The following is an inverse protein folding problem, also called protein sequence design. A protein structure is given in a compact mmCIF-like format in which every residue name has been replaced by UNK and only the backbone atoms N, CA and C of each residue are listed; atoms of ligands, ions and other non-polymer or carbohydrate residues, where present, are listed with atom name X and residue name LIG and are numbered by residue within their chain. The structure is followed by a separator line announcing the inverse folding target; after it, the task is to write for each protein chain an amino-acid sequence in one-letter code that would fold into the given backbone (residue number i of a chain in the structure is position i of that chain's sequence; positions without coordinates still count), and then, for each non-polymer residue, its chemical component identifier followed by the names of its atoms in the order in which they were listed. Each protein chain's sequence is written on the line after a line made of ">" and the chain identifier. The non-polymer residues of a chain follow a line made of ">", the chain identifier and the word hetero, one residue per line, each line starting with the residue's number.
data_IF_205969506416
#
_entry.id   IF_205969506416
#
_cell.length_a   1.000
_cell.length_b   1.000
_cell.length_c   1.000
_cell.angle_alpha   90.00
_cell.angle_beta   90.00
_cell.angle_gamma   90.00
#
_symmetry.space_group_name_H-M   'P 1'
#
loop_
_entity.id
_entity.type
_entity.pdbx_description
1 polymer ?
#
# COMPACT_ATOMS: atom_id res chain seq x y z
N UNK A 1 13.13 -19.40 -3.94
CA UNK A 1 13.55 -19.74 -2.38
C UNK A 1 12.23 -19.11 -1.22
N UNK A 2 12.12 -17.46 -1.43
CA UNK A 2 11.19 -16.59 -1.10
C UNK A 2 9.69 -17.26 -0.76
N UNK A 3 9.58 -17.74 -1.75
CA UNK A 3 7.73 -18.39 -1.97
C UNK A 3 7.86 -19.32 -0.99
N UNK A 4 8.77 -20.04 -1.12
CA UNK A 4 8.52 -21.53 -0.33
C UNK A 4 8.63 -21.57 1.20
N UNK A 5 10.03 -20.13 1.54
CA UNK A 5 10.12 -20.14 2.91
C UNK A 5 8.99 -19.38 3.49
N UNK A 6 7.71 -18.67 2.63
CA UNK A 6 6.86 -18.28 3.43
C UNK A 6 5.53 -19.36 3.19
N UNK A 7 5.37 -20.57 2.44
CA UNK A 7 4.97 -21.58 2.24
C UNK A 7 5.03 -22.41 3.57
N UNK A 8 6.35 -23.07 3.54
CA UNK A 8 6.89 -23.93 5.05
C UNK A 8 6.06 -24.05 6.27
N UNK A 9 5.46 -25.20 6.63
CA UNK A 9 4.59 -24.83 8.09
C UNK A 9 3.89 -24.45 7.80
N UNK A 10 2.86 -23.70 7.06
CA UNK A 10 1.63 -23.30 6.80
C UNK A 10 0.70 -24.15 7.51
N UNK A 11 -0.51 -24.24 7.72
CA UNK A 11 -1.83 -24.95 8.34
C UNK A 11 -2.45 -25.71 6.79
N UNK A 12 -2.21 -25.58 5.46
CA UNK A 12 -2.40 -25.95 4.20
C UNK A 12 -1.13 -26.28 3.58
N UNK A 13 -0.02 -26.06 4.06
CA UNK A 13 0.93 -26.49 3.29
C UNK A 13 1.47 -27.84 3.19
N UNK A 14 2.08 -28.41 1.89
CA UNK A 14 2.14 -29.73 2.10
C UNK A 14 3.04 -30.23 3.14
N UNK A 15 2.69 -31.44 4.12
CA UNK A 15 3.79 -31.99 4.91
C UNK A 15 5.00 -32.01 5.25
N UNK A 16 5.96 -32.87 6.09
CA UNK A 16 7.57 -32.99 6.15
C UNK A 16 7.46 -33.99 4.40
N UNK A 17 6.79 -34.78 4.67
CA UNK A 17 6.86 -36.05 3.78
C UNK A 17 6.48 -35.56 2.31
N UNK A 18 5.49 -34.41 1.88
CA UNK A 18 5.41 -34.00 0.81
C UNK A 18 6.19 -33.45 0.62
N UNK A 19 6.77 -31.81 1.39
CA UNK A 19 7.36 -31.23 1.07
C UNK A 19 8.39 -30.82 0.36
N UNK A 20 9.21 -32.10 -0.02
CA UNK A 20 10.44 -32.08 -1.11
C UNK A 20 9.72 -31.87 -2.43
N UNK A 21 8.59 -33.03 -2.68
CA UNK A 21 8.08 -33.48 -3.66
C UNK A 21 7.42 -32.41 -4.56
N UNK A 22 6.52 -31.26 -3.37
CA UNK A 22 5.72 -30.37 -3.71
C UNK A 22 6.49 -28.87 -4.31
N UNK A 23 8.01 -28.69 -3.87
CA UNK A 23 8.67 -27.87 -4.13
C UNK A 23 9.71 -28.07 -5.37
N UNK A 24 9.83 -29.43 -5.63
CA UNK A 24 10.27 -29.87 -7.10
C UNK A 24 9.48 -29.78 -8.37
N UNK A 25 8.21 -29.70 -7.78
CA UNK A 25 6.55 -29.06 -8.29
C UNK A 25 6.72 -28.29 -9.04
N UNK A 26 6.63 -27.06 -7.90
CA UNK A 26 6.79 -25.65 -8.03
C UNK A 26 7.71 -24.61 -8.59
N UNK A 27 8.94 -25.51 -8.46
CA UNK A 27 10.15 -25.11 -9.29
C UNK A 27 9.93 -24.77 -10.70
N UNK A 28 9.20 -25.96 -11.60
CA UNK A 28 8.35 -26.23 -12.73
C UNK A 28 7.75 -25.27 -12.88
N UNK A 29 6.92 -24.90 -12.12
CA UNK A 29 5.95 -23.48 -12.64
C UNK A 29 6.50 -22.40 -13.03
N UNK A 30 7.29 -21.91 -13.94
CA UNK A 30 7.79 -21.45 -14.55
C UNK A 30 7.58 -21.16 -16.11
N UNK A 31 7.36 -20.17 -16.80
CA UNK A 31 7.58 -19.53 -17.92
C UNK A 31 8.65 -20.37 -18.92
N UNK A 32 7.98 -21.03 -19.62
CA UNK A 32 9.01 -21.81 -20.64
C UNK A 32 10.24 -20.59 -21.53
N UNK A 33 11.25 -21.01 -21.78
CA UNK A 33 12.71 -20.27 -22.01
C UNK A 33 12.44 -19.61 -23.48
N UNK A 34 11.71 -19.88 -24.16
CA UNK A 34 11.47 -19.54 -25.23
C UNK A 34 9.68 -18.77 -25.56
N UNK A 35 9.30 -18.76 -24.68
CA UNK A 35 7.93 -17.97 -24.23
C UNK A 35 8.00 -16.17 -25.21
N UNK A 36 6.90 -16.44 -25.56
CA UNK A 36 7.30 -14.81 -26.66
C UNK A 36 5.58 -13.69 -25.97
N UNK A 37 6.14 -12.63 -25.56
CA UNK A 37 5.33 -11.71 -25.19
C UNK A 37 4.67 -10.75 -26.33
N UNK A 38 3.29 -10.62 -26.13
CA UNK A 38 3.14 -9.49 -27.20
C UNK A 38 4.02 -7.88 -26.67
N UNK A 39 4.44 -7.58 -25.64
CA UNK A 39 5.03 -6.57 -24.82
C UNK A 39 5.44 -6.80 -23.66
N UNK A 40 7.35 -5.89 -23.64
CA UNK A 40 8.27 -6.35 -22.79
C UNK A 40 8.35 -5.09 -22.09
N UNK A 41 8.26 -5.08 -20.83
CA UNK A 41 8.58 -3.70 -20.23
C UNK A 41 9.43 -4.04 -19.27
N UNK A 42 10.70 -3.33 -18.81
CA UNK A 42 11.64 -3.42 -18.02
C UNK A 42 11.74 -2.49 -17.23
N UNK A 43 12.24 -2.89 -16.10
CA UNK A 43 11.75 -1.35 -14.93
C UNK A 43 12.64 -2.00 -13.92
N UNK A 44 13.72 -1.18 -13.64
CA UNK A 44 15.06 -0.92 -12.84
C UNK A 44 14.58 -0.64 -11.54
N UNK A 45 14.26 -1.76 -10.42
CA UNK A 45 13.77 -1.32 -9.37
C UNK A 45 14.49 -0.50 -8.46
N UNK A 46 15.63 -0.08 -9.03
CA UNK A 46 16.59 0.29 -8.05
C UNK A 46 16.58 2.41 -8.15
N UNK A 47 15.54 2.52 -9.66
CA UNK A 47 15.39 3.52 -10.12
C UNK A 47 13.80 4.31 -9.70
N UNK A 48 13.34 3.06 -9.25
CA UNK A 48 11.86 3.22 -8.28
C UNK A 48 11.60 4.15 -7.17
N UNK A 49 11.40 5.26 -7.36
CA UNK A 49 11.72 6.20 -6.23
C UNK A 49 10.21 5.95 -5.24
N UNK A 50 10.48 6.39 -3.96
CA UNK A 50 8.69 6.12 -3.03
C UNK A 50 8.02 6.97 -3.55
N UNK A 51 7.15 6.37 -3.75
CA UNK A 51 5.62 7.10 -5.06
C UNK A 51 4.47 7.06 -4.15
N UNK A 52 3.89 8.32 -4.37
CA UNK A 52 2.40 8.42 -4.07
C UNK A 52 1.60 8.62 -4.86
N UNK A 53 0.08 8.49 -5.31
CA UNK A 53 -0.77 8.76 -6.15
C UNK A 53 -1.66 10.23 -5.32
N UNK A 54 -1.47 10.98 -6.29
CA UNK A 54 -1.82 12.14 -5.52
C UNK A 54 -3.35 12.89 -5.96
N UNK A 55 -3.78 12.25 -7.31
CA UNK A 55 -4.90 12.47 -7.79
C UNK A 55 -6.22 11.65 -7.51
N UNK A 56 -7.11 11.69 -8.25
CA UNK A 56 -8.25 10.77 -7.85
C UNK A 56 -8.16 9.02 -9.11
N UNK A 57 -6.98 8.93 -9.70
CA UNK A 57 -6.83 7.91 -10.53
C UNK A 57 -5.45 7.59 -10.40
N UNK A 58 -5.43 5.82 -9.96
CA UNK A 58 -4.27 5.27 -9.53
C UNK A 58 -2.79 5.79 -10.38
N UNK A 59 -2.95 5.87 -11.61
CA UNK A 59 -2.20 6.77 -12.13
C UNK A 59 -1.10 7.93 -12.33
N UNK A 60 -1.87 8.81 -11.53
CA UNK A 60 -1.84 9.96 -10.73
C UNK A 60 -1.15 9.80 -9.90
N UNK A 61 0.08 8.86 -10.16
CA UNK A 61 1.59 8.75 -9.01
C UNK A 61 2.12 9.03 -9.75
N UNK A 62 3.25 9.81 -8.42
CA UNK A 62 4.38 10.30 -8.57
C UNK A 62 5.98 10.09 -7.64
N UNK A 63 6.68 10.28 -7.89
CA UNK A 63 7.95 10.90 -6.78
C UNK A 63 7.16 11.33 -5.43
N UNK A 64 7.41 11.35 -4.27
CA UNK A 64 7.42 11.80 -2.79
C UNK A 64 7.67 13.01 -3.29
N UNK A 65 8.92 13.72 -3.47
CA UNK A 65 9.24 14.98 -3.40
C UNK A 65 9.62 15.51 -4.90
N UNK A 66 8.69 14.96 -5.99
CA UNK A 66 7.95 15.76 -6.80
C UNK A 66 7.03 16.88 -6.45
N UNK A 67 6.35 17.83 -7.37
CA UNK A 67 5.49 18.50 -7.47
C UNK A 67 3.72 17.89 -8.18
N UNK A 68 2.76 18.81 -7.60
CA UNK A 68 1.29 18.15 -8.32
C UNK A 68 1.60 18.89 -9.97
N UNK A 69 1.11 18.05 -11.10
CA UNK A 69 1.03 18.57 -12.29
C UNK A 69 0.25 19.67 -12.94
N UNK A 70 0.55 20.33 -13.41
CA UNK A 70 -0.35 21.55 -13.82
C UNK A 70 -0.74 21.14 -15.38
N UNK A 71 -2.00 21.31 -15.37
CA UNK A 71 -2.72 20.84 -16.74
C UNK A 71 -2.47 21.69 -18.09
N UNK A 72 -1.74 22.49 -17.44
CA UNK A 72 -0.77 23.68 -18.73
C UNK A 72 0.37 22.84 -19.06
N UNK A 73 0.89 21.35 -18.88
CA UNK A 73 1.49 20.86 -19.24
C UNK A 73 1.46 19.06 -19.35
N UNK A 74 0.28 18.99 -19.49
CA UNK A 74 -0.21 17.85 -20.50
C UNK A 74 -0.37 17.76 -21.63
N UNK A 75 0.44 16.34 -22.10
CA UNK A 75 0.15 15.94 -23.41
C UNK A 75 -0.86 15.90 -24.36
N UNK A 76 -1.96 15.74 -23.82
CA UNK A 76 -3.48 15.57 -24.29
C UNK A 76 -4.38 16.65 -23.90
N UNK A 77 -5.35 17.02 -24.69
CA UNK A 77 -6.42 17.24 -23.92
C UNK A 77 -7.57 16.35 -23.11
N UNK A 78 -7.35 15.84 -23.28
CA UNK A 78 -7.80 14.27 -22.36
C UNK A 78 -7.23 14.59 -20.51
N UNK A 79 -5.76 14.49 -21.04
CA UNK A 79 -5.20 14.49 -19.98
C UNK A 79 -5.37 15.78 -18.90
N UNK A 80 -5.29 17.08 -19.94
CA UNK A 80 -5.30 18.34 -19.61
C UNK A 80 -7.00 18.34 -18.58
N UNK A 81 -7.97 17.78 -18.98
CA UNK A 81 -9.59 17.63 -18.57
C UNK A 81 -9.42 16.69 -17.40
N UNK A 82 -8.53 15.62 -17.19
CA UNK A 82 -8.84 14.88 -16.20
C UNK A 82 -7.51 15.10 -14.95
N UNK A 83 -6.04 15.66 -15.55
CA UNK A 83 -5.50 16.81 -14.15
C UNK A 83 -6.99 18.03 -13.43
N UNK A 84 -7.42 18.81 -14.36
CA UNK A 84 -8.13 19.86 -13.84
C UNK A 84 -9.64 18.95 -12.89
N UNK A 85 -9.89 17.92 -13.44
CA UNK A 85 -10.77 17.31 -12.47
C UNK A 85 -10.23 16.66 -11.05
N UNK A 86 -9.21 16.12 -11.49
CA UNK A 86 -8.26 15.60 -10.63
C UNK A 86 -8.19 16.96 -9.17
N UNK A 87 -7.32 18.08 -9.48
CA UNK A 87 -6.75 19.20 -8.98
C UNK A 87 -8.03 20.00 -7.83
N UNK A 88 -9.24 19.66 -9.23
CA UNK A 88 -10.58 20.27 -7.96
C UNK A 88 -11.18 19.56 -7.19
N UNK A 89 -11.45 18.19 -7.37
CA UNK A 89 -11.73 16.94 -6.05
C UNK A 89 -11.04 17.27 -4.94
N UNK A 90 -9.71 16.67 -5.82
CA UNK A 90 -8.51 16.90 -4.27
C UNK A 90 -8.27 18.22 -3.88
N UNK A 91 -8.86 19.47 -3.88
CA UNK A 91 -8.47 21.03 -3.11
C UNK A 91 -7.00 21.19 -3.23
N UNK A 92 -5.83 20.77 -4.67
CA UNK A 92 -4.90 21.00 -4.49
C UNK A 92 -4.79 21.68 -5.34
N UNK A 93 -3.48 22.69 -5.24
CA UNK A 93 -2.49 23.84 -6.68
C UNK A 93 -1.55 22.97 -7.14
N UNK A 94 -1.67 23.08 -8.89
CA UNK A 94 -0.39 22.88 -9.96
C UNK A 94 0.75 23.42 -9.49
N UNK A 95 1.38 22.38 -9.21
CA UNK A 95 3.16 22.77 -9.09
C UNK A 95 3.73 23.27 -7.90
N UNK A 96 2.28 22.74 -6.50
CA UNK A 96 2.87 22.93 -5.08
C UNK A 96 3.71 21.39 -4.95
N UNK A 97 4.78 21.79 -3.94
CA UNK A 97 5.44 20.45 -3.61
C UNK A 97 4.33 19.34 -2.84
N UNK A 98 4.56 17.64 -3.28
CA UNK A 98 3.72 16.84 -2.48
C UNK A 98 3.66 16.94 -1.00
N UNK A 99 4.96 16.81 -0.79
CA UNK A 99 5.76 16.96 0.69
C UNK A 99 4.66 17.91 1.68
N UNK A 100 4.16 19.07 0.64
CA UNK A 100 3.64 20.21 1.29
C UNK A 100 1.84 20.09 1.46
N UNK A 101 1.37 18.88 0.79
CA UNK A 101 0.00 18.44 0.94
C UNK A 101 -0.53 18.41 2.60
N UNK A 102 -0.87 19.06 2.98
CA UNK A 102 -1.69 18.89 4.44
C UNK A 102 -2.23 17.64 4.53
N UNK A 103 -2.43 16.63 5.37
CA UNK A 103 -2.71 15.33 5.42
C UNK A 103 -3.64 15.61 6.61
N UNK A 104 -4.96 15.11 7.16
CA UNK A 104 -5.89 15.22 8.29
C UNK A 104 -5.96 13.78 8.65
N UNK A 105 -6.13 12.92 7.94
CA UNK A 105 -5.95 11.04 8.42
C UNK A 105 -4.98 10.47 7.71
N UNK A 106 -4.94 9.28 8.92
CA UNK A 106 -4.19 8.35 8.04
C UNK A 106 -4.65 7.17 8.16
N UNK A 107 -4.27 6.08 6.85
CA UNK A 107 -4.71 4.90 6.99
C UNK A 107 -3.96 3.81 6.62
N UNK A 108 -3.31 2.80 7.33
CA UNK A 108 -2.22 1.87 7.27
C UNK A 108 -2.99 0.29 7.29
N UNK A 109 -2.80 -0.62 6.40
CA UNK A 109 -2.96 -1.75 6.11
C UNK A 109 -4.19 -2.09 4.82
N UNK A 110 -5.23 -2.96 5.33
CA UNK A 110 -5.90 -3.84 4.14
C UNK A 110 -5.15 -4.76 4.27
N UNK A 111 -5.90 -5.31 2.74
CA UNK A 111 -5.39 -6.48 1.77
C UNK A 111 -4.07 -5.69 1.06
N UNK A 112 -3.97 -4.69 0.49
CA UNK A 112 -3.06 -4.36 -0.25
C UNK A 112 -1.30 -3.98 1.07
N UNK A 113 -1.89 -3.46 1.87
CA UNK A 113 -0.66 -3.44 2.82
C UNK A 113 -0.68 -3.82 4.17
N UNK A 114 -1.47 -4.59 4.43
CA UNK A 114 -1.53 -5.03 5.83
C UNK A 114 -1.54 -6.39 6.18
N UNK A 115 0.17 -6.41 5.36
CA UNK A 115 0.46 -8.09 5.78
C UNK A 115 1.72 -7.87 6.90
N UNK A 116 2.39 -8.82 7.38
CA UNK A 116 2.74 -8.80 8.77
C UNK A 116 3.96 -7.62 8.64
N UNK A 117 4.93 -8.33 7.27
CA UNK A 117 5.91 -7.41 6.83
C UNK A 117 6.21 -6.37 6.86
N UNK A 118 4.63 -5.34 6.08
CA UNK A 118 4.46 -4.26 6.03
C UNK A 118 4.13 -3.70 7.24
N UNK A 119 3.33 -4.39 8.55
CA UNK A 119 3.21 -3.77 9.78
C UNK A 119 4.92 -3.68 10.66
N UNK A 120 5.47 -4.66 10.24
CA UNK A 120 6.49 -4.57 10.62
C UNK A 120 7.49 -3.18 10.58
N UNK A 121 7.56 -3.11 9.04
CA UNK A 121 8.18 -1.39 8.66
C UNK A 121 7.58 -0.56 8.85
N UNK A 122 6.24 -0.18 9.01
CA UNK A 122 5.48 0.57 9.62
C UNK A 122 5.40 1.10 11.10
N UNK A 123 5.78 -0.14 11.66
CA UNK A 123 6.12 0.27 13.37
C UNK A 123 7.70 0.59 13.46
N UNK A 124 8.68 0.43 12.65
CA UNK A 124 9.65 0.95 12.61
C UNK A 124 9.79 2.34 12.77
N UNK A 125 9.23 3.08 11.65
CA UNK A 125 8.61 4.80 11.57
C UNK A 125 7.65 4.94 12.37
N UNK A 126 6.31 4.66 13.25
CA UNK A 126 6.38 4.55 14.17
C UNK A 126 6.83 4.56 15.43
N UNK A 127 7.99 3.90 15.77
CA UNK A 127 8.69 4.29 16.95
C UNK A 127 9.72 5.72 17.49
N UNK A 128 9.36 5.99 16.01
CA UNK A 128 10.56 7.58 15.38
C UNK A 128 9.65 9.01 16.45
N UNK A 129 8.15 8.56 16.57
CA UNK A 129 7.32 9.69 16.59
C UNK A 129 5.92 9.30 17.42
N UNK A 130 5.35 10.33 17.84
CA UNK A 130 3.58 10.42 17.56
C UNK A 130 2.73 10.33 16.55
N UNK A 131 2.09 10.10 16.46
CA UNK A 131 0.55 10.62 15.38
C UNK A 131 0.50 11.85 15.51
N UNK A 132 0.19 12.85 14.47
CA UNK A 132 0.13 14.28 14.59
C UNK A 132 -1.64 14.29 14.32
N UNK A 133 -2.46 13.75 13.44
CA UNK A 133 -3.33 13.31 12.95
C UNK A 133 -4.29 11.67 13.58
N UNK A 134 -5.88 11.78 13.38
CA UNK A 134 -5.82 10.79 13.25
C UNK A 134 -5.22 9.53 12.33
N UNK A 135 -4.92 8.47 13.03
CA UNK A 135 -4.26 7.58 12.05
C UNK A 135 -4.37 6.39 12.38
N UNK A 136 -5.19 5.36 11.51
CA UNK A 136 -5.57 3.54 11.64
C UNK A 136 -4.52 3.18 11.21
N UNK A 137 -4.54 1.67 11.70
CA UNK A 137 -3.84 0.81 11.36
C UNK A 137 -4.98 -0.75 11.15
N UNK A 138 -5.32 -1.31 10.15
CA UNK A 138 -6.23 -2.49 9.94
C UNK A 138 -5.06 -3.64 8.93
N UNK A 139 -4.67 -4.61 10.32
CA UNK A 139 -3.86 -5.56 9.57
C UNK A 139 -5.03 -6.54 8.92
N UNK A 140 -4.40 -6.88 7.38
CA UNK A 140 -5.04 -7.81 6.62
C UNK A 140 -5.87 -8.75 6.66
N UNK A 141 -5.49 -9.48 7.47
CA UNK A 141 -6.32 -10.77 8.74
C UNK A 141 -6.65 -10.70 9.55
N UNK A 142 -7.34 -11.67 10.14
CA UNK A 142 -7.09 -12.25 11.67
C UNK A 142 -6.05 -13.26 11.94
N UNK A 143 -5.19 -13.74 11.32
CA UNK A 143 -4.45 -14.57 11.83
C UNK A 143 -2.68 -13.18 11.38
N UNK A 144 -2.81 -12.30 10.31
CA UNK A 144 -1.90 -11.48 10.73
C UNK A 144 -1.74 -10.50 12.14
N UNK A 145 -3.37 -9.99 12.50
CA UNK A 145 -3.47 -9.18 13.46
C UNK A 145 -3.00 -10.62 14.61
N UNK A 146 -3.55 -11.26 14.85
CA UNK A 146 -2.74 -12.25 16.37
C UNK A 146 -1.19 -12.22 16.43
N UNK A 147 -1.02 -12.68 14.92
CA UNK A 147 1.08 -12.48 14.49
C UNK A 147 1.74 -11.12 15.19
N UNK A 148 0.87 -10.16 14.57
CA UNK A 148 1.21 -8.61 14.83
C UNK A 148 1.16 -8.35 16.60
N UNK A 149 0.32 -8.72 17.36
CA UNK A 149 0.24 -8.85 18.71
C UNK A 149 0.73 -9.22 19.63
N UNK A 150 1.35 -11.28 18.45
CA UNK A 150 2.33 -11.68 19.63
C UNK A 150 3.65 -11.11 19.20
N UNK A 151 3.85 -10.36 18.25
CA UNK A 151 5.27 -9.59 18.47
C UNK A 151 5.09 -8.13 19.24
N UNK A 152 4.09 -7.53 19.43
CA UNK A 152 4.00 -6.55 20.22
C UNK A 152 3.45 -5.13 19.44
N UNK A 153 3.33 -5.24 18.21
CA UNK A 153 3.72 -4.48 17.16
C UNK A 153 2.01 -3.51 17.38
N UNK A 154 1.41 -3.94 17.69
CA UNK A 154 -0.66 -2.96 18.21
C UNK A 154 0.12 -1.98 19.21
N UNK A 155 1.12 -2.45 20.15
CA UNK A 155 1.30 -1.48 21.62
C UNK A 155 2.66 -0.41 20.87
N UNK A 156 3.38 -0.77 19.95
CA UNK A 156 3.98 0.42 19.28
C UNK A 156 3.29 1.33 18.67
N UNK A 157 2.29 0.88 17.83
CA UNK A 157 1.28 1.46 17.32
C UNK A 157 0.59 2.82 17.83
N UNK A 158 -0.33 1.64 19.03
CA UNK A 158 -1.26 2.72 19.95
C UNK A 158 -0.21 3.41 20.47
N UNK A 159 1.15 2.97 21.50
CA UNK A 159 1.95 4.61 21.98
C UNK A 159 2.22 5.26 21.16
N UNK A 160 2.56 5.29 19.78
CA UNK A 160 2.69 5.90 18.73
C UNK A 160 1.11 7.16 18.63
N UNK A 161 -0.05 6.33 18.83
CA UNK A 161 -1.17 7.83 18.93
C UNK A 161 -2.35 7.19 17.86
N UNK A 162 -1.55 5.71 17.08
CA UNK A 162 -2.30 4.93 16.24
C UNK A 162 -3.63 4.19 16.72
N UNK A 163 -4.63 4.32 16.04
CA UNK A 163 -5.62 3.42 16.38
C UNK A 163 -5.81 2.01 15.84
N UNK A 164 -5.08 0.86 16.61
CA UNK A 164 -5.04 -0.31 16.04
C UNK A 164 -6.60 -1.11 16.05
N UNK A 165 -6.94 -1.82 14.54
CA UNK A 165 -7.95 -1.87 14.41
C UNK A 165 -8.13 -2.95 13.90
N UNK A 166 -9.98 -3.58 13.71
CA UNK A 166 -9.83 -4.68 13.61
C UNK A 166 -9.87 -5.22 12.04
N UNK A 167 -9.07 -6.46 11.70
CA UNK A 167 -8.76 -6.77 10.10
C UNK A 167 -10.13 -6.47 9.34
N UNK A 168 -10.02 -6.05 8.18
CA UNK A 168 -11.43 -5.57 7.17
C UNK A 168 -11.09 -4.70 5.91
N UNK A 169 -11.95 -4.87 4.90
CA UNK A 169 -11.34 -3.60 3.81
C UNK A 169 -11.42 -2.07 4.46
N UNK A 170 -12.12 -2.13 5.78
CA UNK A 170 -11.78 -0.21 6.41
C UNK A 170 -11.97 0.02 4.98
N UNK A 171 -11.55 1.72 4.72
CA UNK A 171 -11.59 2.64 4.72
C UNK A 171 -11.06 2.75 2.67
N UNK A 172 -10.39 1.23 2.88
CA UNK A 172 -10.26 1.04 1.32
C UNK A 172 -11.54 0.84 0.36
N UNK A 173 -12.42 0.02 1.17
CA UNK A 173 -14.13 -0.21 0.14
C UNK A 173 -15.27 0.98 1.13
N UNK A 174 -15.36 1.04 2.83
CA UNK A 174 -15.67 1.27 3.55
C UNK A 174 -17.33 0.75 3.63
N UNK A 175 -16.92 -0.67 3.55
CA UNK A 175 -18.33 -1.63 3.61
C UNK A 175 -18.50 -1.67 4.78
N UNK A 176 -17.94 -1.40 5.83
CA UNK A 176 -17.91 -1.58 7.27
C UNK A 176 -18.28 -0.50 7.90
N UNK A 177 -18.78 0.61 7.05
CA UNK A 177 -19.19 1.76 7.88
C UNK A 177 -17.96 2.90 8.15
N UNK A 178 -17.03 2.61 7.70
CA UNK A 178 -15.61 3.67 7.87
C UNK A 178 -15.75 4.32 6.76
N UNK A 179 -16.19 5.98 7.04
CA UNK A 179 -16.12 6.74 6.13
C UNK A 179 -15.51 7.97 6.60
N UNK A 180 -14.72 8.77 5.61
CA UNK A 180 -14.05 9.90 5.97
C UNK A 180 -15.29 11.14 5.96
N UNK A 181 -14.95 12.20 6.72
CA UNK A 181 -15.81 13.83 5.96
C UNK A 181 -15.51 14.22 4.66
N UNK A 182 -16.32 14.91 4.02
CA UNK A 182 -16.18 15.55 3.24
C UNK A 182 -14.66 16.78 3.23
N UNK A 183 -14.12 16.48 2.00
CA UNK A 183 -12.76 17.41 2.37
C UNK A 183 -11.67 16.77 3.38
N UNK A 184 -11.45 15.70 4.14
CA UNK A 184 -10.67 15.19 5.05
C UNK A 184 -9.67 14.73 3.57
N UNK A 185 -8.10 14.96 3.73
CA UNK A 185 -7.66 14.24 2.88
C UNK A 185 -6.78 12.89 4.00
N UNK A 186 -6.81 11.78 3.15
CA UNK A 186 -6.47 10.76 3.87
C UNK A 186 -4.72 10.53 2.86
N UNK A 187 -3.89 10.19 3.69
CA UNK A 187 -2.77 9.31 3.38
C UNK A 187 -3.04 8.06 3.37
N UNK A 188 -2.95 7.01 2.36
CA UNK A 188 -3.72 5.63 2.43
C UNK A 188 -2.38 4.89 1.94
N UNK A 189 -2.49 3.79 2.58
CA UNK A 189 -1.36 2.65 1.75
C UNK A 189 -2.74 1.31 1.19
N UNK A 190 -3.85 1.94 0.88
CA UNK A 190 -5.00 1.33 -0.13
C UNK A 190 -4.39 1.59 -1.44
N UNK A 191 -4.82 0.72 -2.44
CA UNK A 191 -4.53 0.53 -4.17
C UNK A 191 -5.78 1.57 -4.55
N UNK A 192 -6.73 2.01 -4.36
CA UNK A 192 -7.61 2.95 -4.65
C UNK A 192 -8.78 4.16 -3.46
#
# INVERSE_FOLDING_TARGET
>A
QTTFDYLQGREYAPDATQWADAVRFWQSLRSDPDARFDKEVVLAASEIAPSVTWGTSPEHVLPVDAHVPSPAQAASEEQRADYEAALDYMGLQAGMPLESIRIDQVFIGSCTNGRLEDLRSAAQVARLGKARVPAWVVPGSQSVKRAAEAEGLDRIFMAAGFEWRSPGCSLCTAINGDELATGVRCASTSNR
#
